data_IF_662824525203
#
_entry.id   IF_662824525203
#
_cell.length_a   1.000
_cell.length_b   1.000
_cell.length_c   1.000
_cell.angle_alpha   90.00
_cell.angle_beta   90.00
_cell.angle_gamma   90.00
#
_symmetry.space_group_name_H-M   'P 1'
#
loop_
_entity.id
_entity.type
_entity.pdbx_description
1 polymer ?
#
# COMPACT_ATOMS: atom_id res chain seq x y z
N UNK A 1 -1.77 -20.11 -55.94
CA UNK A 1 -2.65 -20.14 -57.09
C UNK A 1 -3.58 -21.09 -56.90
N UNK A 2 -4.28 -21.64 -57.93
CA UNK A 2 -5.18 -22.37 -57.87
C UNK A 2 -5.10 -23.72 -57.73
N UNK A 3 -5.68 -24.65 -57.09
CA UNK A 3 -5.64 -26.04 -56.82
C UNK A 3 -5.60 -26.84 -58.03
N UNK A 4 -4.40 -27.85 -58.00
CA UNK A 4 -4.27 -28.83 -59.14
C UNK A 4 -5.30 -29.65 -59.50
N UNK A 5 -6.58 -30.04 -58.11
CA UNK A 5 -7.87 -30.56 -58.51
C UNK A 5 -8.97 -29.83 -58.84
N UNK A 6 -9.02 -28.08 -58.64
CA UNK A 6 -9.88 -27.80 -58.44
C UNK A 6 -8.90 -26.02 -59.34
N UNK A 7 -9.01 -26.32 -60.72
CA UNK A 7 -8.18 -25.29 -61.65
C UNK A 7 -9.46 -23.74 -61.33
N UNK A 8 -10.23 -23.99 -61.43
CA UNK A 8 -11.64 -23.02 -61.71
C UNK A 8 -12.02 -22.55 -60.16
N UNK A 9 -11.25 -22.88 -59.05
CA UNK A 9 -11.58 -22.52 -57.90
C UNK A 9 -10.72 -21.68 -57.14
N UNK A 10 -10.72 -20.37 -56.66
CA UNK A 10 -9.79 -19.27 -56.58
C UNK A 10 -9.40 -19.48 -54.98
N UNK A 11 -8.65 -20.32 -54.89
CA UNK A 11 -8.34 -21.17 -53.79
C UNK A 11 -7.46 -19.75 -52.62
N UNK A 12 -6.33 -19.50 -53.25
CA UNK A 12 -6.05 -18.43 -52.39
C UNK A 12 -6.91 -16.90 -52.14
N UNK A 13 -7.72 -16.57 -53.06
CA UNK A 13 -8.44 -15.08 -53.05
C UNK A 13 -9.62 -15.76 -52.10
N UNK A 14 -9.73 -17.12 -51.89
CA UNK A 14 -10.60 -17.38 -50.84
C UNK A 14 -10.29 -17.13 -49.35
N UNK A 15 -9.18 -17.70 -49.34
CA UNK A 15 -8.42 -17.95 -47.78
C UNK A 15 -8.09 -16.67 -47.50
N UNK A 16 -7.43 -15.88 -48.28
CA UNK A 16 -6.72 -14.42 -47.59
C UNK A 16 -8.25 -13.42 -48.13
N UNK A 17 -9.36 -13.57 -47.73
CA UNK A 17 -10.50 -13.45 -48.07
C UNK A 17 -10.61 -13.36 -46.19
N UNK A 18 -11.36 -15.15 -46.22
CA UNK A 18 -11.58 -15.51 -44.54
C UNK A 18 -10.83 -15.34 -43.67
N UNK A 19 -9.10 -15.28 -43.81
CA UNK A 19 -8.41 -14.35 -42.95
C UNK A 19 -8.19 -13.14 -42.78
N UNK A 20 -8.14 -12.18 -44.15
CA UNK A 20 -8.23 -11.13 -43.45
C UNK A 20 -9.94 -10.83 -42.93
N UNK A 21 -10.98 -11.37 -43.06
CA UNK A 21 -12.52 -11.27 -42.08
C UNK A 21 -12.41 -11.71 -40.91
N UNK A 22 -11.34 -12.78 -40.29
CA UNK A 22 -10.83 -13.34 -39.42
C UNK A 22 -10.35 -12.17 -38.41
N UNK A 23 -9.11 -11.65 -39.07
CA UNK A 23 -8.39 -10.92 -38.08
C UNK A 23 -9.37 -9.76 -37.79
N UNK A 24 -10.03 -8.80 -38.95
CA UNK A 24 -11.34 -7.73 -38.76
C UNK A 24 -12.20 -8.08 -37.70
N UNK A 25 -12.74 -9.39 -37.61
CA UNK A 25 -13.96 -9.95 -36.28
C UNK A 25 -12.61 -9.64 -35.18
N UNK A 26 -11.45 -10.25 -34.99
CA UNK A 26 -10.49 -10.21 -33.71
C UNK A 26 -10.45 -8.69 -33.59
N UNK A 27 -10.10 -7.87 -34.34
CA UNK A 27 -9.90 -6.37 -34.08
C UNK A 27 -11.56 -6.20 -33.68
N UNK A 28 -11.95 -5.74 -34.52
CA UNK A 28 -13.38 -5.28 -33.23
C UNK A 28 -13.94 -5.69 -32.27
N UNK A 29 -13.68 -7.13 -31.96
CA UNK A 29 -13.78 -7.78 -30.60
C UNK A 29 -12.66 -7.28 -29.49
N UNK A 30 -11.96 -6.92 -29.87
CA UNK A 30 -10.63 -6.12 -29.08
C UNK A 30 -11.06 -5.01 -29.10
N UNK A 31 -11.47 -4.33 -29.93
CA UNK A 31 -11.76 -2.91 -29.65
C UNK A 31 -13.19 -2.48 -28.84
N UNK A 32 -14.16 -3.39 -29.00
CA UNK A 32 -15.53 -3.33 -28.31
C UNK A 32 -15.10 -3.89 -26.25
N UNK A 33 -14.01 -5.05 -26.14
CA UNK A 33 -14.00 -5.53 -25.10
C UNK A 33 -12.61 -5.09 -24.62
N UNK A 34 -11.77 -4.22 -25.18
CA UNK A 34 -10.30 -4.08 -24.96
C UNK A 34 -10.60 -2.85 -24.04
N UNK A 35 -9.81 -2.83 -22.73
CA UNK A 35 -9.46 -2.01 -21.58
C UNK A 35 -9.27 -0.68 -22.95
N UNK A 36 -9.76 0.82 -22.87
CA UNK A 36 -9.35 1.89 -23.19
C UNK A 36 -8.27 1.81 -23.21
N UNK A 37 -6.56 1.92 -23.83
CA UNK A 37 -5.18 2.73 -23.55
C UNK A 37 -5.70 4.29 -23.63
N UNK A 38 -4.32 4.79 -22.90
CA UNK A 38 -4.25 6.43 -22.97
C UNK A 38 -3.66 7.09 -24.04
N UNK A 39 -3.48 6.13 -25.18
CA UNK A 39 -3.23 6.37 -26.55
C UNK A 39 -4.92 6.48 -27.57
N UNK A 40 -5.47 5.62 -27.11
CA UNK A 40 -7.09 6.23 -28.04
C UNK A 40 -7.81 7.17 -27.00
N UNK A 41 -7.64 7.75 -25.90
CA UNK A 41 -7.93 8.91 -25.31
C UNK A 41 -7.48 9.99 -26.00
N UNK A 42 -8.34 11.27 -25.84
CA UNK A 42 -7.80 12.60 -25.84
C UNK A 42 -6.35 13.05 -24.94
N UNK A 43 -5.49 13.43 -25.36
CA UNK A 43 -4.43 13.95 -24.08
C UNK A 43 -4.57 14.63 -23.11
N UNK A 44 -5.64 14.96 -23.31
CA UNK A 44 -6.68 16.27 -21.75
C UNK A 44 -7.31 14.88 -21.23
N UNK A 45 -7.50 13.85 -21.39
CA UNK A 45 -8.20 12.79 -20.94
C UNK A 45 -7.65 12.64 -19.38
N UNK A 46 -8.69 13.16 -18.32
CA UNK A 46 -8.26 12.62 -16.66
C UNK A 46 -8.71 11.87 -16.40
N UNK A 47 -9.53 10.58 -17.02
CA UNK A 47 -10.07 9.61 -16.44
C UNK A 47 -9.15 8.39 -16.32
N UNK A 48 -9.19 8.32 -14.97
CA UNK A 48 -7.86 7.19 -14.82
C UNK A 48 -7.93 5.88 -15.11
N UNK A 49 -9.23 5.54 -15.84
CA UNK A 49 -9.41 3.93 -15.91
C UNK A 49 -8.69 4.03 -17.55
N UNK A 50 -7.82 4.53 -18.05
CA UNK A 50 -7.83 4.10 -19.43
C UNK A 50 -6.01 3.23 -18.69
N UNK A 51 -5.66 2.42 -19.57
CA UNK A 51 -4.36 1.14 -19.49
C UNK A 51 -3.21 2.11 -19.45
N UNK A 52 -2.43 2.55 -18.97
CA UNK A 52 -1.17 2.78 -19.03
C UNK A 52 -0.51 2.97 -19.88
N UNK A 53 0.02 4.18 -20.94
CA UNK A 53 0.92 3.81 -21.83
C UNK A 53 2.15 3.17 -22.02
N UNK A 54 2.65 2.62 -23.53
CA UNK A 54 3.79 1.30 -23.25
C UNK A 54 4.65 2.85 -22.15
N UNK A 55 4.84 3.55 -22.06
CA UNK A 55 6.06 4.74 -21.82
C UNK A 55 6.03 4.49 -20.23
N UNK A 56 4.81 4.85 -20.11
CA UNK A 56 4.36 4.57 -18.39
C UNK A 56 4.32 3.43 -17.95
N UNK A 57 5.30 3.48 -16.25
CA UNK A 57 5.43 2.65 -15.63
C UNK A 57 4.03 1.62 -15.13
N UNK A 58 3.73 0.94 -15.41
CA UNK A 58 3.00 -0.50 -15.47
C UNK A 58 3.11 -0.60 -13.35
N UNK A 59 4.13 -0.76 -12.75
CA UNK A 59 4.50 -0.85 -11.63
C UNK A 59 3.53 0.34 -10.61
N UNK A 60 3.83 1.95 -11.11
CA UNK A 60 2.99 3.04 -10.58
C UNK A 60 1.79 2.52 -10.91
N UNK A 61 0.92 2.10 -11.53
CA UNK A 61 -0.41 1.85 -12.02
C UNK A 61 -0.82 1.35 -10.75
N UNK A 62 -0.58 -0.39 -11.09
CA UNK A 62 -0.27 -0.95 -9.91
C UNK A 62 -0.42 -0.66 -8.31
N UNK A 63 0.94 -0.29 -8.35
CA UNK A 63 0.77 0.74 -7.07
C UNK A 63 -0.74 1.98 -6.29
N UNK A 64 -1.09 2.17 -7.38
CA UNK A 64 -2.03 3.62 -7.14
C UNK A 64 -3.45 2.70 -7.07
N UNK A 65 -3.65 1.79 -7.56
CA UNK A 65 -4.92 1.12 -7.73
C UNK A 65 -5.77 1.22 -9.15
N UNK A 66 -5.52 2.11 -10.02
CA UNK A 66 -6.06 2.52 -11.19
C UNK A 66 -6.25 1.31 -11.93
N UNK A 67 -5.68 0.59 -11.90
CA UNK A 67 -6.14 -0.78 -13.18
C UNK A 67 -5.94 -1.88 -12.74
N UNK A 68 -7.11 -2.31 -11.83
CA UNK A 68 -7.38 -4.07 -10.99
C UNK A 68 -8.75 -4.27 -11.21
N UNK A 69 -8.99 -4.89 -13.13
CA UNK A 69 -10.32 -5.41 -13.23
C UNK A 69 -10.46 -6.49 -12.25
N UNK A 70 -11.29 -6.44 -11.55
CA UNK A 70 -12.20 -7.72 -10.35
C UNK A 70 -12.01 -8.45 -11.09
N UNK A 71 -11.68 -9.82 -11.01
CA UNK A 71 -12.12 -11.22 -11.82
C UNK A 71 -11.51 -11.95 -12.75
N UNK A 72 -10.41 -10.54 -13.35
CA UNK A 72 -9.75 -11.25 -14.36
C UNK A 72 -8.22 -11.75 -13.96
N UNK A 73 -7.78 -12.91 -14.26
CA UNK A 73 -6.45 -13.11 -13.86
C UNK A 73 -5.27 -12.48 -14.70
N UNK A 74 -4.40 -11.87 -13.82
CA UNK A 74 -3.13 -11.24 -14.79
C UNK A 74 -1.78 -11.81 -14.18
N UNK A 75 -1.11 -11.63 -14.84
CA UNK A 75 0.25 -11.86 -14.93
C UNK A 75 0.91 -10.95 -14.06
N UNK A 76 0.33 -9.50 -14.05
CA UNK A 76 1.03 -8.17 -13.78
C UNK A 76 0.93 -7.95 -11.78
N UNK A 77 2.04 -8.27 -11.71
CA UNK A 77 2.36 -8.43 -9.97
C UNK A 77 3.34 -7.05 -9.78
N UNK A 78 3.16 -5.93 -8.58
CA UNK A 78 4.04 -5.45 -7.99
C UNK A 78 4.86 -6.32 -6.91
N UNK A 79 5.76 -5.97 -7.15
CA UNK A 79 7.02 -6.67 -6.14
C UNK A 79 7.02 -5.93 -4.96
N UNK A 80 6.63 -6.29 -3.43
CA UNK A 80 7.50 -6.34 -2.31
C UNK A 80 8.45 -5.09 -2.03
N UNK A 81 9.57 -5.09 -2.74
CA UNK A 81 10.43 -4.11 -2.80
C UNK A 81 10.71 -3.27 -4.03
N UNK A 82 9.69 -2.97 -4.99
CA UNK A 82 9.46 -2.04 -5.36
C UNK A 82 8.06 -1.36 -4.81
N UNK A 83 7.37 -1.60 -4.16
CA UNK A 83 6.21 -1.61 -3.61
C UNK A 83 6.73 -0.22 -2.31
N UNK A 84 7.71 -1.08 -1.95
CA UNK A 84 8.61 0.46 -0.43
C UNK A 84 9.44 1.36 -1.48
N UNK A 85 10.07 0.82 -2.37
CA UNK A 85 10.86 1.94 -3.51
C UNK A 85 9.89 3.26 -3.42
N UNK A 86 8.67 2.84 -4.26
CA UNK A 86 7.98 3.54 -4.42
C UNK A 86 7.66 4.82 -2.74
N UNK A 87 7.00 4.19 -2.08
CA UNK A 87 6.57 4.41 -0.60
C UNK A 87 7.59 5.33 -0.58
N UNK A 88 9.05 4.84 -0.14
CA UNK A 88 10.04 5.35 0.11
C UNK A 88 10.42 6.96 -1.00
N UNK A 89 10.27 6.79 -1.96
CA UNK A 89 10.12 7.71 -2.90
C UNK A 89 9.14 8.79 -2.55
N UNK A 90 7.93 8.26 -2.28
CA UNK A 90 6.50 9.38 -1.92
C UNK A 90 7.15 10.30 -0.87
N UNK A 91 7.30 9.65 0.28
CA UNK A 91 7.93 9.92 2.01
C UNK A 91 9.50 11.31 1.32
N UNK A 92 9.98 10.91 0.04
CA UNK A 92 11.35 12.23 -0.12
C UNK A 92 10.55 13.10 -0.78
N UNK A 93 9.62 12.92 -2.11
CA UNK A 93 8.84 14.10 -2.60
C UNK A 93 8.20 14.67 -1.66
N UNK A 94 7.24 14.25 -0.77
CA UNK A 94 6.55 14.92 0.31
C UNK A 94 7.03 15.78 1.32
N UNK A 95 8.63 15.76 1.55
CA UNK A 95 9.15 16.36 2.58
C UNK A 95 10.32 17.13 1.65
N UNK A 96 10.52 16.75 0.35
CA UNK A 96 11.17 17.84 -0.80
C UNK A 96 9.94 19.39 -1.01
N UNK A 97 8.66 18.94 -0.79
CA UNK A 97 7.68 20.16 -1.15
C UNK A 97 7.05 20.63 -0.25
N UNK A 98 7.11 20.27 1.08
CA UNK A 98 7.60 20.51 2.30
C UNK A 98 8.34 22.21 2.20
N UNK A 99 9.88 21.47 2.38
CA UNK A 99 10.77 22.28 2.12
C UNK A 99 10.73 23.50 1.15
N UNK A 100 10.27 23.09 -0.02
CA UNK A 100 9.90 24.03 -0.93
C UNK A 100 8.47 25.16 -0.43
N UNK A 101 7.65 24.43 0.05
CA UNK A 101 6.55 25.36 0.56
C UNK A 101 7.23 26.31 1.40
N UNK A 102 8.02 25.59 2.48
CA UNK A 102 8.37 26.64 3.36
C UNK A 102 9.93 27.19 2.98
N UNK A 103 9.88 27.52 2.00
CA UNK A 103 11.30 28.34 1.18
C UNK A 103 10.45 29.32 0.55
N UNK A 104 9.57 29.07 0.02
CA UNK A 104 8.50 29.73 -0.73
C UNK A 104 7.85 30.86 0.28
N UNK A 105 7.42 30.23 1.77
CA UNK A 105 6.69 30.86 2.59
C UNK A 105 8.15 31.65 3.29
N UNK A 106 8.96 31.30 3.42
CA UNK A 106 10.27 31.70 4.22
C UNK A 106 10.61 33.49 2.93
N UNK A 107 10.74 32.95 2.22
CA UNK A 107 10.88 33.98 0.66
C UNK A 107 9.71 35.11 0.37
N UNK A 108 8.30 34.29 0.85
CA UNK A 108 7.06 35.30 1.25
C UNK A 108 6.88 35.86 2.79
N UNK A 109 7.74 35.39 3.71
CA UNK A 109 7.89 36.08 5.06
C UNK A 109 8.61 36.85 5.22
N UNK A 110 10.02 36.93 4.11
CA UNK A 110 11.07 37.94 4.41
C UNK A 110 10.39 39.29 3.65
N UNK A 111 9.04 39.48 3.00
CA UNK A 111 8.44 40.53 2.93
C UNK A 111 6.84 40.64 4.05
N UNK A 112 6.82 39.69 4.78
CA UNK A 112 5.95 40.23 6.46
C UNK A 112 6.49 39.44 7.51
N UNK A 113 7.57 39.87 8.52
CA UNK A 113 7.55 39.47 9.77
C UNK A 113 6.06 39.21 10.56
N UNK A 114 6.55 38.01 11.48
CA UNK A 114 6.16 37.57 12.78
C UNK A 114 4.84 36.47 12.91
N UNK A 115 5.23 36.14 13.70
CA UNK A 115 4.37 35.23 15.03
C UNK A 115 3.80 33.32 13.84
N UNK A 116 4.90 32.49 14.25
CA UNK A 116 4.06 31.21 15.21
C UNK A 116 5.01 29.96 15.08
N UNK A 117 5.43 29.94 16.22
CA UNK A 117 6.64 28.60 15.90
C UNK A 117 6.22 27.77 17.68
N UNK A 118 5.02 27.10 17.77
CA UNK A 118 4.97 25.81 18.61
C UNK A 118 3.90 24.80 18.14
N UNK A 119 3.81 24.39 16.74
CA UNK A 119 3.13 23.35 16.54
C UNK A 119 3.60 22.07 16.35
N UNK A 120 4.62 21.42 16.57
CA UNK A 120 5.44 20.06 15.87
C UNK A 120 5.68 19.19 16.66
N UNK A 121 5.59 19.21 17.93
CA UNK A 121 6.42 18.13 18.75
C UNK A 121 5.19 17.41 19.27
N UNK A 122 4.39 17.15 18.58
CA UNK A 122 3.12 15.90 19.13
C UNK A 122 3.28 14.82 17.67
N UNK A 123 4.00 14.87 17.09
CA UNK A 123 3.49 14.05 15.68
C UNK A 123 4.73 13.13 15.54
N UNK A 124 5.89 12.40 17.01
CA UNK A 124 6.30 11.31 17.23
C UNK A 124 6.17 10.57 18.08
N UNK A 125 5.35 10.34 18.61
CA UNK A 125 4.58 9.24 19.37
C UNK A 125 4.51 8.18 18.09
N UNK A 126 5.21 7.20 18.57
CA UNK A 126 4.64 6.08 17.62
C UNK A 126 3.72 5.24 18.32
N UNK A 127 2.72 4.81 17.44
CA UNK A 127 1.68 4.14 17.81
C UNK A 127 1.77 2.89 18.62
N UNK A 128 2.08 3.06 19.74
CA UNK A 128 2.13 1.72 20.80
C UNK A 128 1.10 0.52 20.61
N UNK A 129 1.79 -0.21 20.50
CA UNK A 129 1.01 -1.56 19.94
C UNK A 129 -0.30 -2.04 21.34
N UNK A 130 -1.24 -2.62 20.81
CA UNK A 130 -1.83 -3.22 22.58
C UNK A 130 -1.24 -4.67 23.24
N UNK A 131 0.14 -4.91 22.83
CA UNK A 131 0.91 -5.59 23.23
C UNK A 131 2.43 -4.78 24.08
N UNK A 132 2.56 -3.68 23.47
CA UNK A 132 3.40 -2.69 24.45
C UNK A 132 2.94 -1.94 25.55
N UNK A 133 1.10 -1.86 25.16
CA UNK A 133 0.57 -1.08 26.51
C UNK A 133 0.68 -2.34 27.55
N UNK A 134 0.38 -3.96 27.24
CA UNK A 134 0.11 -4.72 28.59
C UNK A 134 1.05 -5.00 29.00
N UNK A 135 2.43 -4.91 28.06
CA UNK A 135 3.84 -4.86 29.01
C UNK A 135 3.63 -3.65 29.96
N UNK A 136 3.75 -2.47 29.29
CA UNK A 136 3.76 -0.88 30.19
C UNK A 136 2.60 -1.89 31.68
N UNK A 137 1.55 -1.69 31.15
CA UNK A 137 0.62 -2.28 32.94
C UNK A 137 1.34 -3.30 33.56
N UNK A 138 1.73 -4.00 32.81
CA UNK A 138 2.45 -5.44 33.68
C UNK A 138 3.84 -5.26 34.34
N UNK A 139 4.72 -3.93 33.85
CA UNK A 139 5.45 -3.49 34.62
C UNK A 139 5.30 -2.72 35.55
N UNK A 140 4.33 -1.70 35.00
CA UNK A 140 3.81 -0.60 36.44
C UNK A 140 3.23 -1.78 37.75
N UNK A 141 2.49 -3.16 37.29
CA UNK A 141 1.62 -3.56 38.64
C UNK A 141 2.86 -4.58 38.98
N UNK A 142 4.03 -4.88 38.64
CA UNK A 142 5.36 -5.58 39.06
C UNK A 142 6.24 -4.94 40.02
N UNK A 143 6.66 -3.00 39.58
CA UNK A 143 7.06 -2.32 40.32
C UNK A 143 6.22 -1.86 41.62
N UNK A 144 5.04 -1.42 41.31
CA UNK A 144 3.58 -1.39 42.30
C UNK A 144 4.28 -2.40 43.74
N UNK A 145 4.01 -3.56 43.23
CA UNK A 145 4.01 -4.78 44.28
C UNK A 145 5.65 -4.84 44.62
N UNK A 146 6.60 -4.46 44.23
CA UNK A 146 7.79 -4.52 44.48
C UNK A 146 7.82 -3.19 45.89
N UNK A 147 7.11 -2.49 45.52
CA UNK A 147 7.38 -1.06 46.46
C UNK A 147 6.01 -1.16 48.22
N UNK A 148 5.22 -1.84 47.84
CA UNK A 148 4.38 -2.21 48.50
C UNK A 148 4.52 -2.85 49.87
N UNK A 149 5.99 -3.76 49.34
CA UNK A 149 7.07 -4.35 50.23
C UNK A 149 6.14 -5.37 50.38
N UNK A 150 6.57 -7.01 51.01
CA UNK A 150 6.43 -8.10 50.81
C UNK A 150 5.82 -8.30 52.52
N UNK A 151 4.85 -7.35 52.64
CA UNK A 151 4.13 -7.90 53.96
C UNK A 151 4.09 -9.16 54.30
N UNK A 152 4.65 -9.87 54.69
CA UNK A 152 4.24 -11.21 55.69
C UNK A 152 3.81 -10.66 56.68
N UNK A 153 2.14 -10.96 56.93
CA UNK A 153 1.65 -10.93 58.03
C UNK A 153 2.49 -11.81 58.65
N UNK A 154 3.78 -11.39 59.86
CA UNK A 154 4.74 -12.08 60.84
C UNK A 154 3.20 -11.88 61.62
N UNK A 155 2.85 -13.04 62.20
CA UNK A 155 2.22 -13.44 63.14
C UNK A 155 2.46 -12.81 64.36
N UNK A 156 2.24 -11.49 64.66
CA UNK A 156 2.57 -10.96 65.94
C UNK A 156 1.53 -10.35 66.42
N UNK A 157 0.52 -11.56 66.74
CA UNK A 157 -1.06 -11.49 67.27
C UNK A 157 -0.50 -12.29 68.16
N UNK A 158 -0.09 -12.29 69.48
CA UNK A 158 0.06 -12.78 70.76
C UNK A 158 -1.19 -13.75 70.86
N UNK A 159 -1.89 -14.90 71.07
CA UNK A 159 -2.61 -15.69 72.18
C UNK A 159 -2.22 -17.02 71.97
N UNK A 160 -2.25 -17.82 73.26
CA UNK A 160 -1.32 -18.90 73.00
C UNK A 160 -1.77 -20.18 72.76
N UNK A 161 -1.77 -21.05 72.32
CA UNK A 161 -2.15 -22.66 72.31
C UNK A 161 -1.11 -23.75 71.99
N UNK A 162 0.09 -24.20 73.42
CA UNK A 162 0.85 -25.63 73.39
C UNK A 162 -0.06 -26.88 72.29
N UNK A 163 0.70 -26.70 71.43
CA UNK A 163 0.72 -27.97 70.48
C UNK A 163 1.65 -28.19 70.81
N UNK A 164 3.10 -29.27 71.65
CA UNK A 164 1.96 -30.49 72.08
C UNK A 164 2.88 -31.63 71.37
N UNK A 165 4.35 -32.13 72.15
CA UNK A 165 4.75 -32.80 72.39
C UNK A 165 5.24 -34.01 70.71
N UNK A 166 6.98 -33.85 70.78
CA UNK A 166 7.43 -34.65 70.00
C UNK A 166 7.89 -36.15 69.90
N UNK A 167 7.14 -36.83 69.45
CA UNK A 167 7.30 -38.32 69.71
C UNK A 167 8.36 -38.72 68.84
N UNK A 168 9.20 -39.97 69.06
CA UNK A 168 10.38 -40.39 68.71
C UNK A 168 10.67 -40.65 67.18
#
# INVERSE_FOLDING_TARGET
MPSRNSINKPKDKILRNSHASSIGKKRSARARSGIVTKSSTPRYDTDSSAVPKATESRAIALYNGSTTPSGVVTNNTLSNKRAKKIARNKKYIAKRNEKLNIDLLADQEKMEVDEDTEKEEQAKAKSQTKLDKIKEVLWAAVEDRVSEGFKVSSGTDGNGTTLGVQAF
#
